data_IF_324295246990
#
_entry.id   IF_324295246990
#
_cell.length_a   1.000
_cell.length_b   1.000
_cell.length_c   1.000
_cell.angle_alpha   90.00
_cell.angle_beta   90.00
_cell.angle_gamma   90.00
#
_symmetry.space_group_name_H-M   'P 1'
#
loop_
_entity.id
_entity.type
_entity.pdbx_description
1 polymer ?
#
# COMPACT_ATOMS: atom_id res chain seq x y z
N UNK A 1 65.25 32.93 -49.26
CA UNK A 1 64.62 32.17 -48.25
C UNK A 1 63.56 33.11 -48.47
N UNK A 2 62.30 32.17 -48.88
CA UNK A 2 61.31 32.54 -48.87
C UNK A 2 60.09 31.91 -47.78
N UNK A 3 59.45 32.89 -46.73
CA UNK A 3 58.61 32.65 -45.72
C UNK A 3 57.18 32.50 -45.74
N UNK A 4 56.52 31.57 -46.83
CA UNK A 4 55.25 31.42 -46.91
C UNK A 4 54.58 31.70 -45.66
N UNK A 5 53.82 32.62 -45.39
CA UNK A 5 52.66 32.62 -44.72
C UNK A 5 51.48 32.03 -45.09
N UNK A 6 50.64 31.08 -44.32
CA UNK A 6 49.79 30.36 -44.07
C UNK A 6 48.75 31.18 -43.42
N UNK A 7 47.41 31.60 -44.19
CA UNK A 7 46.96 32.54 -44.27
C UNK A 7 45.36 31.62 -43.71
N UNK A 8 45.36 31.36 -42.32
CA UNK A 8 44.27 30.08 -41.67
C UNK A 8 42.76 30.78 -41.74
N UNK A 9 42.37 30.93 -43.63
CA UNK A 9 40.80 30.96 -44.04
C UNK A 9 40.22 29.60 -43.10
N UNK A 10 39.95 30.08 -41.94
CA UNK A 10 38.97 28.70 -41.32
C UNK A 10 38.14 28.84 -40.12
N UNK A 11 37.52 30.64 -39.92
CA UNK A 11 36.59 31.06 -39.11
C UNK A 11 35.25 31.20 -39.40
N UNK A 12 34.85 31.23 -40.39
CA UNK A 12 33.43 31.24 -40.99
C UNK A 12 32.70 29.71 -40.85
N UNK A 13 33.10 28.65 -40.86
CA UNK A 13 32.45 27.33 -40.99
C UNK A 13 32.42 26.98 -39.47
N UNK A 14 33.36 27.44 -38.47
CA UNK A 14 32.70 27.06 -36.72
C UNK A 14 31.50 28.23 -36.51
N UNK A 15 31.66 29.30 -37.29
CA UNK A 15 30.56 30.12 -36.46
C UNK A 15 28.71 29.48 -36.75
N UNK A 16 29.17 28.91 -37.83
CA UNK A 16 27.65 28.31 -38.38
C UNK A 16 27.58 27.00 -38.12
N UNK A 17 28.38 26.13 -37.56
CA UNK A 17 28.67 24.75 -37.10
C UNK A 17 27.45 24.78 -35.47
N UNK A 18 27.87 25.91 -34.57
CA UNK A 18 27.50 26.19 -33.63
C UNK A 18 26.17 26.77 -33.62
N UNK A 19 25.96 27.52 -34.24
CA UNK A 19 24.30 28.00 -34.52
C UNK A 19 23.61 26.89 -35.35
N UNK A 20 24.08 25.89 -35.88
CA UNK A 20 22.86 25.09 -36.39
C UNK A 20 23.14 23.95 -35.13
N UNK A 21 23.58 23.57 -34.40
CA UNK A 21 23.73 22.85 -33.03
C UNK A 21 23.10 23.59 -32.37
N UNK A 22 23.01 24.53 -31.98
CA UNK A 22 22.13 25.69 -31.31
C UNK A 22 20.73 25.25 -31.31
N UNK A 23 20.49 25.69 -32.68
CA UNK A 23 19.33 25.28 -33.55
C UNK A 23 18.21 23.96 -33.16
N UNK A 24 19.30 23.04 -33.50
CA UNK A 24 18.49 21.29 -33.60
C UNK A 24 18.08 21.67 -31.77
N UNK A 25 19.13 21.40 -30.71
CA UNK A 25 18.79 22.11 -29.58
C UNK A 25 17.78 22.62 -29.06
N UNK A 26 17.49 23.76 -29.27
CA UNK A 26 16.22 24.26 -29.40
C UNK A 26 14.99 23.56 -29.85
N UNK A 27 15.01 23.13 -31.37
CA UNK A 27 14.12 22.93 -31.82
C UNK A 27 13.36 21.52 -31.07
N UNK A 28 14.60 20.33 -30.55
CA UNK A 28 14.41 19.52 -29.61
C UNK A 28 14.39 19.32 -28.26
N UNK A 29 14.71 20.48 -27.84
CA UNK A 29 14.43 20.68 -26.15
C UNK A 29 13.05 20.39 -25.78
N UNK A 30 12.17 20.77 -26.28
CA UNK A 30 10.45 20.22 -26.01
C UNK A 30 10.50 19.18 -26.34
N UNK A 31 10.99 17.67 -26.94
CA UNK A 31 11.15 16.75 -27.54
C UNK A 31 11.67 15.78 -26.17
N UNK A 32 12.99 16.25 -26.37
CA UNK A 32 13.97 15.63 -24.91
C UNK A 32 13.37 15.93 -23.85
N UNK A 33 12.94 16.99 -23.21
CA UNK A 33 12.12 17.13 -22.04
C UNK A 33 10.67 16.16 -21.73
N UNK A 34 10.39 16.12 -22.70
CA UNK A 34 8.64 15.23 -23.28
C UNK A 34 9.36 13.53 -22.62
N UNK A 35 10.36 13.31 -23.76
CA UNK A 35 10.69 12.05 -23.68
C UNK A 35 11.35 11.79 -21.87
N UNK A 36 11.93 12.66 -21.85
CA UNK A 36 12.38 12.59 -20.23
C UNK A 36 11.40 12.36 -19.32
N UNK A 37 10.31 13.18 -19.19
CA UNK A 37 9.07 13.29 -18.31
C UNK A 37 8.57 11.80 -18.48
N UNK A 38 8.22 11.38 -19.64
CA UNK A 38 7.68 10.25 -19.90
C UNK A 38 9.14 9.21 -19.33
N UNK A 39 10.16 8.96 -19.51
CA UNK A 39 11.00 8.10 -19.03
C UNK A 39 10.98 7.82 -17.68
N UNK A 40 10.97 8.77 -17.14
CA UNK A 40 10.86 9.13 -15.53
C UNK A 40 9.45 8.61 -14.59
N UNK A 41 8.45 9.18 -15.98
CA UNK A 41 6.91 8.25 -15.01
C UNK A 41 6.95 7.40 -15.93
N UNK A 42 7.21 6.65 -16.52
CA UNK A 42 7.24 4.96 -16.70
C UNK A 42 8.38 4.58 -15.69
N UNK A 43 9.20 5.07 -15.43
CA UNK A 43 10.09 4.45 -14.11
C UNK A 43 9.95 4.47 -12.49
N UNK A 44 8.83 5.65 -12.87
CA UNK A 44 8.40 5.66 -11.43
C UNK A 44 7.05 4.68 -11.36
N UNK A 45 6.28 4.28 -12.21
CA UNK A 45 5.15 3.59 -12.31
C UNK A 45 5.89 2.02 -12.30
N UNK A 46 6.65 1.70 -12.61
CA UNK A 46 7.17 0.22 -12.37
C UNK A 46 8.02 0.06 -11.23
N UNK A 47 8.52 1.20 -10.65
CA UNK A 47 8.73 1.06 -9.23
C UNK A 47 7.88 1.10 -8.04
N UNK A 48 6.31 1.81 -8.34
CA UNK A 48 5.24 1.97 -7.60
C UNK A 48 5.15 0.45 -7.72
N UNK A 49 4.53 -0.02 -8.93
CA UNK A 49 3.84 -1.62 -8.92
C UNK A 49 4.72 -2.93 -8.22
N UNK A 50 6.05 -2.25 -8.57
CA UNK A 50 6.66 -3.33 -7.78
C UNK A 50 6.68 -3.66 -6.01
N UNK A 51 6.53 -2.22 -5.76
CA UNK A 51 6.27 -1.74 -4.67
C UNK A 51 4.98 -2.54 -4.02
N UNK A 52 4.02 -1.95 -4.60
CA UNK A 52 2.54 -2.14 -4.30
C UNK A 52 2.23 -4.10 -4.87
N UNK A 53 2.74 -4.78 -5.55
CA UNK A 53 2.62 -6.24 -5.52
C UNK A 53 3.57 -7.10 -4.48
N UNK A 54 4.44 -6.61 -3.94
CA UNK A 54 5.34 -6.93 -2.37
C UNK A 54 4.41 -7.05 -1.38
N UNK A 55 3.58 -5.87 -0.86
CA UNK A 55 2.49 -5.38 -0.34
C UNK A 55 1.50 -6.41 -0.25
N UNK A 56 0.66 -6.35 -1.43
CA UNK A 56 -0.39 -7.09 -1.91
C UNK A 56 0.53 -8.84 -1.80
N UNK A 57 1.33 -9.46 -2.10
CA UNK A 57 1.83 -10.55 -1.69
C UNK A 57 1.22 -11.09 -0.65
N UNK A 58 2.00 -10.40 0.35
CA UNK A 58 1.88 -10.45 2.02
C UNK A 58 0.14 -10.51 2.30
N UNK A 59 -0.50 -9.20 2.45
CA UNK A 59 -2.11 -10.07 1.80
C UNK A 59 -2.53 -10.99 1.52
N UNK A 60 -1.86 -11.54 0.27
CA UNK A 60 -2.22 -12.98 -0.26
C UNK A 60 -2.06 -13.59 0.75
N UNK A 61 -0.91 -13.56 1.49
CA UNK A 61 -0.19 -15.17 1.96
C UNK A 61 -1.13 -14.87 3.15
N UNK A 62 -1.48 -13.98 4.09
CA UNK A 62 -2.61 -13.90 4.97
C UNK A 62 -4.00 -14.69 4.66
N UNK A 63 -4.39 -14.00 3.55
CA UNK A 63 -5.57 -14.38 3.56
C UNK A 63 -6.12 -16.15 3.11
N UNK A 64 -4.92 -16.13 2.18
CA UNK A 64 -4.31 -18.05 2.02
C UNK A 64 -4.47 -18.95 3.20
N UNK A 65 -4.12 -18.50 4.33
CA UNK A 65 -3.56 -19.51 5.63
C UNK A 65 -5.09 -19.17 6.32
N UNK A 66 -5.76 -18.14 6.18
CA UNK A 66 -7.33 -17.48 6.76
C UNK A 66 -8.34 -18.93 5.88
N UNK A 67 -8.31 -18.80 4.73
CA UNK A 67 -9.01 -19.57 3.82
C UNK A 67 -8.69 -21.24 3.76
N UNK A 68 -7.65 -21.66 4.65
CA UNK A 68 -6.87 -22.85 4.86
C UNK A 68 -7.68 -23.34 6.16
N UNK A 69 -7.77 -22.45 7.34
CA UNK A 69 -8.27 -22.94 8.07
C UNK A 69 -10.45 -23.11 8.19
N UNK A 70 -10.54 -22.17 7.48
CA UNK A 70 -12.33 -22.23 7.02
C UNK A 70 -12.64 -23.37 6.16
N UNK A 71 -11.90 -23.63 5.73
CA UNK A 71 -11.89 -25.06 4.85
C UNK A 71 -11.49 -26.46 5.55
N UNK A 72 -11.02 -25.94 6.62
CA UNK A 72 -10.86 -27.19 7.51
C UNK A 72 -12.06 -27.23 8.26
N UNK A 73 -12.49 -26.13 8.91
CA UNK A 73 -13.68 -25.56 9.76
C UNK A 73 -14.66 -26.56 9.03
N UNK A 74 -15.06 -25.40 7.58
CA UNK A 74 -16.27 -26.07 6.75
C UNK A 74 -16.47 -27.63 6.44
N UNK A 75 -15.35 -28.18 6.64
CA UNK A 75 -15.33 -29.79 6.72
C UNK A 75 -15.50 -30.27 7.58
N UNK A 76 -15.20 -30.04 8.54
CA UNK A 76 -15.50 -30.63 10.27
C UNK A 76 -17.46 -30.02 10.21
N UNK A 77 -17.54 -28.76 10.25
CA UNK A 77 -18.90 -28.21 9.96
C UNK A 77 -20.07 -29.58 9.31
N UNK A 78 -19.46 -29.74 8.46
CA UNK A 78 -20.03 -30.78 7.39
C UNK A 78 -20.29 -32.41 7.97
N UNK A 79 -19.21 -32.73 8.30
CA UNK A 79 -19.11 -33.52 9.39
C UNK A 79 -19.85 -34.13 10.26
N UNK A 80 -20.65 -33.20 10.64
CA UNK A 80 -21.26 -33.06 12.46
C UNK A 80 -20.74 -33.19 13.13
N UNK A 81 -19.50 -32.55 13.08
CA UNK A 81 -18.45 -31.90 14.10
C UNK A 81 -18.40 -30.74 15.34
N UNK A 82 -18.83 -30.78 16.65
CA UNK A 82 -18.39 -29.73 17.38
C UNK A 82 -17.73 -28.54 17.09
N UNK A 83 -16.40 -28.85 16.81
CA UNK A 83 -15.41 -28.23 16.30
C UNK A 83 -15.39 -27.73 15.33
N UNK A 84 -15.99 -27.98 14.34
CA UNK A 84 -16.69 -27.71 12.79
C UNK A 84 -17.44 -26.25 12.61
N UNK A 85 -18.63 -25.95 14.13
CA UNK A 85 -19.78 -25.38 14.48
C UNK A 85 -18.90 -24.20 15.38
N UNK A 86 -18.48 -24.32 16.38
CA UNK A 86 -18.12 -23.45 17.42
C UNK A 86 -16.78 -23.54 17.19
N UNK A 87 -15.53 -23.85 16.09
CA UNK A 87 -13.97 -23.83 15.80
C UNK A 87 -13.17 -24.57 17.63
N UNK A 88 -12.32 -23.38 18.05
CA UNK A 88 -12.00 -23.19 19.59
C UNK A 88 -12.80 -22.48 20.24
N UNK A 89 -13.93 -22.29 20.13
CA UNK A 89 -14.54 -21.53 21.39
C UNK A 89 -15.70 -22.51 21.83
N UNK A 90 -14.83 -22.57 22.90
CA UNK A 90 -16.12 -23.54 23.94
C UNK A 90 -17.15 -23.03 24.30
N UNK A 91 -18.39 -23.12 23.67
CA UNK A 91 -19.90 -22.73 24.22
C UNK A 91 -19.85 -22.37 25.62
N UNK A 92 -19.93 -21.28 26.26
CA UNK A 92 -20.20 -21.24 27.53
C UNK A 92 -21.81 -22.05 28.11
N UNK A 93 -21.16 -22.96 29.06
CA UNK A 93 -22.53 -23.61 29.62
C UNK A 93 -22.26 -22.33 31.00
N UNK A 94 -23.35 -21.73 30.39
CA UNK A 94 -24.25 -20.80 31.80
C UNK A 94 -24.85 -21.93 32.26
N UNK A 95 -24.27 -21.97 33.79
CA UNK A 95 -25.53 -22.90 34.36
C UNK A 95 -26.31 -22.26 34.29
N UNK A 96 -27.61 -22.84 33.82
CA UNK A 96 -28.72 -22.79 34.56
C UNK A 96 -29.10 -22.32 35.61
N UNK A 97 -28.50 -21.28 36.65
CA UNK A 97 -28.65 -21.12 38.28
C UNK A 97 -29.77 -20.65 38.38
N UNK A 98 -30.22 -21.47 38.90
CA UNK A 98 -31.97 -21.10 39.36
C UNK A 98 -32.16 -19.37 39.45
N UNK A 99 -32.85 -18.95 38.76
CA UNK A 99 -33.19 -17.40 38.58
C UNK A 99 -32.70 -16.89 40.48
N UNK A 100 -31.73 -15.65 40.50
CA UNK A 100 -31.62 -15.30 41.93
C UNK A 100 -32.59 -15.37 42.20
N UNK A 101 -32.69 -15.72 43.67
CA UNK A 101 -34.50 -15.33 44.71
C UNK A 101 -33.80 -13.89 45.03
N UNK A 102 -32.93 -13.02 44.28
CA UNK A 102 -32.95 -11.64 45.07
C UNK A 102 -33.96 -10.99 44.93
N UNK A 103 -34.68 -10.27 46.06
CA UNK A 103 -36.08 -9.53 46.03
C UNK A 103 -35.17 -8.44 45.25
N UNK A 104 -36.10 -7.94 43.95
CA UNK A 104 -35.64 -7.01 43.12
C UNK A 104 -35.76 -5.54 44.13
N UNK A 105 -34.52 -5.33 44.35
CA UNK A 105 -33.79 -4.13 44.50
C UNK A 105 -34.99 -3.02 44.63
N UNK A 106 -34.54 -2.36 45.61
CA UNK A 106 -36.53 -1.48 45.49
C UNK A 106 -35.76 -0.03 44.54
N UNK A 107 -36.39 0.51 43.61
CA UNK A 107 -35.93 1.72 42.49
C UNK A 107 -35.05 2.03 43.08
N UNK A 108 -34.69 2.93 44.55
CA UNK A 108 -34.12 3.25 45.50
C UNK A 108 -32.51 3.48 45.29
N UNK A 109 -32.05 1.81 45.34
CA UNK A 109 -30.41 1.69 45.19
C UNK A 109 -30.04 1.88 43.94
N UNK A 110 -30.22 1.63 42.65
CA UNK A 110 -30.06 2.20 41.54
C UNK A 110 -29.70 3.40 41.59
N UNK A 111 -30.17 4.30 42.14
CA UNK A 111 -29.49 6.44 41.85
C UNK A 111 -28.14 6.07 42.90
N UNK A 112 -27.61 5.56 43.62
CA UNK A 112 -26.14 5.45 44.84
C UNK A 112 -25.40 5.64 44.11
N UNK A 113 -25.35 5.00 42.97
CA UNK A 113 -23.98 4.26 42.47
C UNK A 113 -23.59 5.33 41.47
N UNK A 114 -24.13 6.57 40.87
CA UNK A 114 -23.88 7.78 39.93
C UNK A 114 -22.53 8.76 41.24
N UNK A 115 -22.73 8.78 42.76
CA UNK A 115 -22.24 9.97 43.25
C UNK A 115 -20.06 9.77 43.21
N UNK A 116 -19.45 9.09 42.98
CA UNK A 116 -18.30 8.36 42.87
C UNK A 116 -16.95 9.56 42.09
N UNK A 117 -17.95 10.71 41.67
CA UNK A 117 -16.79 10.96 41.06
C UNK A 117 -16.30 12.70 41.24
N UNK A 118 -15.96 13.00 42.50
CA UNK A 118 -15.33 14.45 42.48
C UNK A 118 -14.73 14.32 44.15
N UNK A 119 -13.10 13.78 44.06
CA UNK A 119 -11.96 14.98 45.08
C UNK A 119 -10.76 14.82 43.87
#
# INVERSE_FOLDING_TARGET
MAKHVYVHEGSHVSGWAVLIMASIIFAFAKWIVLGALIGVSLWAAVKAYAAWQAQRARRRAELAALRGRADWENRLALAGDPLGTYGEYTPATMPLADPPTQPLGTPREWYDYGGGLQQ
#
